data_IF_758154777456
#
_entry.id   IF_758154777456
#
_cell.length_a   1.000
_cell.length_b   1.000
_cell.length_c   1.000
_cell.angle_alpha   90.00
_cell.angle_beta   90.00
_cell.angle_gamma   90.00
#
_symmetry.space_group_name_H-M   'P 1'
#
loop_
_entity.id
_entity.type
_entity.pdbx_description
1 polymer ?
#
# COMPACT_ATOMS: atom_id res chain seq x y z
N UNK A 1 7.54 7.33 15.03
CA UNK A 1 7.21 8.32 14.09
C UNK A 1 6.11 7.74 13.02
N UNK A 2 6.42 6.23 13.09
CA UNK A 2 5.54 5.39 12.06
C UNK A 2 4.42 4.89 12.80
N UNK A 3 3.99 4.70 14.41
CA UNK A 3 2.97 4.66 15.13
C UNK A 3 1.98 5.16 15.21
N UNK A 4 1.73 7.37 14.78
CA UNK A 4 1.53 8.37 14.97
C UNK A 4 1.02 8.38 13.50
N UNK A 5 1.73 7.84 12.25
CA UNK A 5 1.45 7.87 11.09
C UNK A 5 0.35 6.58 10.57
N UNK A 6 0.36 5.98 11.34
CA UNK A 6 -0.53 4.30 11.50
C UNK A 6 -1.19 4.96 12.01
N UNK A 7 -1.62 5.29 13.29
CA UNK A 7 -2.96 5.57 13.96
C UNK A 7 -4.00 6.80 12.83
N UNK A 8 -3.24 7.95 12.35
CA UNK A 8 -3.37 8.76 11.59
C UNK A 8 -4.00 7.82 10.53
N UNK A 9 -3.94 7.22 9.26
CA UNK A 9 -4.05 7.08 8.84
C UNK A 9 -5.13 5.93 8.82
N UNK A 10 -5.27 5.18 9.85
CA UNK A 10 -6.32 4.43 10.09
C UNK A 10 -7.15 5.06 10.37
N UNK A 11 -7.18 6.22 11.62
CA UNK A 11 -8.45 7.06 11.72
C UNK A 11 -8.67 7.85 10.56
N UNK A 12 -7.97 8.04 9.37
CA UNK A 12 -8.75 8.79 8.16
C UNK A 12 -9.33 8.01 7.25
N UNK A 13 -8.84 6.97 6.82
CA UNK A 13 -9.59 5.77 6.21
C UNK A 13 -10.75 5.24 6.81
N UNK A 14 -10.94 5.18 8.50
CA UNK A 14 -12.14 4.23 8.89
C UNK A 14 -12.86 5.49 8.82
N UNK A 15 -12.59 6.82 8.92
CA UNK A 15 -13.58 8.31 8.81
C UNK A 15 -14.38 8.26 7.08
N UNK A 16 -12.98 8.03 6.82
CA UNK A 16 -14.07 7.78 4.85
C UNK A 16 -15.24 6.84 4.86
N UNK A 17 -15.10 5.81 5.47
CA UNK A 17 -15.65 4.23 5.37
C UNK A 17 -16.87 4.74 6.26
N UNK A 18 -16.57 5.13 7.86
CA UNK A 18 -17.65 5.22 8.62
C UNK A 18 -18.80 6.08 7.65
N UNK A 19 -18.55 7.27 6.97
CA UNK A 19 -19.39 8.39 6.70
C UNK A 19 -19.84 7.51 5.22
N UNK A 20 -19.33 6.85 4.27
CA UNK A 20 -19.75 6.50 3.19
C UNK A 20 -20.89 5.11 3.86
N UNK A 21 -20.98 4.73 4.64
CA UNK A 21 -21.83 3.81 4.92
C UNK A 21 -23.16 4.38 5.59
N UNK A 22 -22.87 5.63 6.70
CA UNK A 22 -23.84 6.28 7.46
C UNK A 22 -24.79 7.09 6.07
N UNK A 23 -24.09 7.43 4.76
CA UNK A 23 -25.00 8.20 4.54
C UNK A 23 -25.54 6.75 2.99
N UNK A 24 -25.08 6.14 2.81
CA UNK A 24 -25.68 4.59 2.20
C UNK A 24 -27.04 4.19 2.81
N UNK A 25 -26.58 4.18 4.20
CA UNK A 25 -28.07 3.67 4.84
C UNK A 25 -29.03 4.38 5.28
N UNK A 26 -28.86 6.17 5.43
CA UNK A 26 -29.53 7.12 5.55
C UNK A 26 -30.30 7.83 4.04
N UNK A 27 -29.86 7.32 2.59
CA UNK A 27 -30.31 7.04 1.32
C UNK A 27 -31.59 6.07 1.31
N UNK A 28 -31.36 4.64 1.46
CA UNK A 28 -31.92 3.33 1.77
C UNK A 28 -32.96 3.67 2.76
N UNK A 29 -33.15 4.05 3.85
CA UNK A 29 -33.85 3.95 4.76
C UNK A 29 -35.01 5.41 3.94
N UNK A 30 -34.40 6.86 3.48
CA UNK A 30 -35.37 7.70 2.86
C UNK A 30 -36.16 7.36 1.84
N UNK A 31 -35.46 6.57 0.79
CA UNK A 31 -36.08 5.90 -0.38
C UNK A 31 -37.29 5.22 0.20
N UNK A 32 -37.01 4.06 1.16
CA UNK A 32 -37.61 2.85 1.71
C UNK A 32 -39.21 3.73 2.56
N UNK A 33 -38.88 5.22 3.08
CA UNK A 33 -39.76 6.27 3.69
C UNK A 33 -40.59 6.74 3.01
N UNK A 34 -40.13 7.04 1.54
CA UNK A 34 -40.94 8.03 0.81
C UNK A 34 -41.38 7.04 0.18
N UNK A 35 -41.17 6.34 -0.38
CA UNK A 35 -41.76 5.36 -1.32
C UNK A 35 -43.17 4.39 -0.79
N UNK A 36 -43.15 4.08 1.21
CA UNK A 36 -44.02 3.65 1.63
C UNK A 36 -45.44 4.50 2.27
N UNK A 37 -44.80 5.62 2.50
CA UNK A 37 -46.06 7.17 2.51
C UNK A 37 -46.26 7.50 1.66
N UNK A 38 -45.64 7.34 0.69
CA UNK A 38 -46.33 7.83 -0.55
C UNK A 38 -47.46 7.21 -1.23
N UNK A 39 -47.32 5.35 -1.36
CA UNK A 39 -48.16 4.84 -1.77
C UNK A 39 -49.25 4.54 -0.33
N UNK A 40 -49.00 5.01 0.65
CA UNK A 40 -50.18 4.83 1.75
C UNK A 40 -50.96 6.43 1.34
N UNK A 41 -50.56 7.42 1.17
CA UNK A 41 -50.77 8.61 0.72
C UNK A 41 -52.30 8.53 -0.76
N UNK A 42 -51.35 7.72 -1.69
CA UNK A 42 -52.16 7.28 -2.58
C UNK A 42 -53.27 6.16 -2.56
N UNK A 43 -53.33 5.59 -1.81
CA UNK A 43 -54.32 5.07 -1.51
C UNK A 43 -55.32 5.61 -0.71
N UNK A 44 -55.30 6.41 0.38
CA UNK A 44 -55.99 7.71 1.09
C UNK A 44 -56.57 8.03 0.23
N UNK A 45 -55.89 8.87 -0.98
CA UNK A 45 -56.09 9.84 -1.67
C UNK A 45 -57.25 9.54 -2.83
N UNK A 46 -57.45 8.11 -3.35
CA UNK A 46 -58.39 7.50 -4.14
C UNK A 46 -59.87 7.29 -3.65
N UNK A 47 -59.41 6.78 -1.98
CA UNK A 47 -61.22 6.53 -1.24
C UNK A 47 -61.43 7.73 -1.09
N UNK A 48 -60.48 8.48 -1.08
CA UNK A 48 -60.84 10.31 -0.60
C UNK A 48 -62.04 10.62 -2.19
N UNK A 49 -61.29 10.64 -3.84
CA UNK A 49 -61.99 10.58 -4.27
C UNK A 49 -62.90 9.94 -5.37
N UNK A 50 -62.84 8.17 -4.74
CA UNK A 50 -64.29 7.82 -4.83
C UNK A 50 -65.33 8.32 -4.00
N UNK A 51 -64.87 8.53 -2.63
CA UNK A 51 -65.84 9.06 -1.96
C UNK A 51 -66.99 10.36 -2.49
N UNK A 52 -66.03 11.29 -3.19
CA UNK A 52 -66.20 12.52 -3.92
C UNK A 52 -67.60 11.98 -5.07
N UNK A 53 -66.78 11.24 -6.17
CA UNK A 53 -68.12 11.13 -6.72
C UNK A 53 -68.83 10.42 -6.97
N UNK A 54 -69.15 9.82 -5.61
CA UNK A 54 -70.15 8.93 -4.75
C UNK A 54 -71.31 9.70 -4.83
N UNK A 55 -71.29 11.08 -4.55
CA UNK A 55 -72.26 11.88 -3.86
C UNK A 55 -73.71 11.93 -4.95
N UNK A 56 -73.46 12.07 -6.22
CA UNK A 56 -75.04 11.57 -7.32
C UNK A 56 -75.88 11.11 -7.17
N UNK A 57 -76.34 10.14 -6.03
CA UNK A 57 -77.32 9.03 -6.23
C UNK A 57 -77.51 8.59 -4.95
N UNK A 58 -78.76 9.09 -4.66
CA UNK A 58 -79.08 8.79 -3.22
C UNK A 58 -79.07 7.62 -2.67
N UNK A 59 -78.55 7.88 -1.26
CA UNK A 59 -78.13 7.03 0.14
C UNK A 59 -79.74 5.82 -0.22
N UNK A 60 -79.42 4.87 -0.44
CA UNK A 60 -80.50 3.29 -0.42
C UNK A 60 -80.71 3.73 1.47
N UNK A 61 -82.14 3.81 1.61
CA UNK A 61 -82.45 3.25 2.81
C UNK A 61 -82.26 1.90 3.53
N UNK A 62 -81.57 1.26 2.94
CA UNK A 62 -81.01 -0.07 3.54
C UNK A 62 -79.18 -0.23 3.12
N UNK A 63 -78.63 -0.33 4.00
CA UNK A 63 -77.42 -0.27 3.88
C UNK A 63 -76.85 -1.92 3.46
N UNK A 64 -76.95 -2.66 2.14
CA UNK A 64 -76.41 -3.59 1.91
C UNK A 64 -75.18 -3.34 0.80
N UNK A 65 -73.88 -3.96 1.41
CA UNK A 65 -72.74 -4.13 0.62
C UNK A 65 -72.28 -2.93 0.01
N UNK A 66 -71.83 -1.85 0.22
CA UNK A 66 -70.92 -1.22 -0.34
C UNK A 66 -70.06 -2.13 -0.86
N UNK A 67 -69.22 -2.77 -2.21
CA UNK A 67 -68.28 -3.07 -2.58
C UNK A 67 -67.09 -2.37 -1.77
N UNK A 68 -65.90 -3.48 -1.38
CA UNK A 68 -64.84 -3.10 -0.60
C UNK A 68 -63.91 -1.87 -1.27
N UNK A 69 -64.02 -0.84 -0.60
CA UNK A 69 -63.22 0.38 -1.09
C UNK A 69 -61.57 -0.24 -1.06
N UNK A 70 -60.97 -0.59 -2.21
CA UNK A 70 -59.56 -1.29 -2.98
C UNK A 70 -58.73 -2.07 -1.68
N UNK A 71 -59.00 -1.11 -0.75
CA UNK A 71 -57.76 -1.70 0.46
C UNK A 71 -58.84 -2.00 1.98
N UNK A 72 -58.65 -3.12 2.13
CA UNK A 72 -58.75 -3.41 3.51
C UNK A 72 -58.83 -2.60 4.77
N UNK A 73 -57.82 -1.93 4.72
CA UNK A 73 -57.39 -1.44 5.85
C UNK A 73 -57.54 -0.01 6.07
N UNK A 74 -58.23 0.23 5.03
CA UNK A 74 -59.21 1.89 5.14
C UNK A 74 -60.44 1.53 5.86
N UNK A 75 -60.85 2.48 6.71
CA UNK A 75 -62.05 2.60 7.37
C UNK A 75 -62.40 3.95 7.25
N UNK A 76 -63.72 4.19 7.00
CA UNK A 76 -64.75 5.99 6.76
C UNK A 76 -65.44 5.75 8.19
N UNK A 77 -65.16 7.49 8.68
CA UNK A 77 -65.73 7.89 10.20
C UNK A 77 -66.24 8.96 9.47
N UNK A 78 -67.50 9.37 9.89
CA UNK A 78 -68.24 10.49 9.18
C UNK A 78 -68.66 10.70 10.75
N UNK A 79 -68.70 12.26 10.99
CA UNK A 79 -68.55 13.05 11.93
C UNK A 79 -69.94 13.88 11.55
N UNK A 80 -71.16 13.96 12.47
CA UNK A 80 -71.92 14.45 12.78
C UNK A 80 -72.23 15.52 13.81
N UNK A 81 -71.53 16.43 13.81
CA UNK A 81 -71.23 17.11 15.25
C UNK A 81 -70.62 16.41 15.70
N UNK A 82 -70.77 16.11 17.35
CA UNK A 82 -69.93 15.17 18.26
C UNK A 82 -70.68 13.46 18.44
N UNK A 83 -71.16 12.79 17.35
CA UNK A 83 -71.55 11.78 16.72
C UNK A 83 -70.63 11.32 15.50
N UNK A 84 -70.15 10.00 15.85
CA UNK A 84 -69.40 9.58 15.17
C UNK A 84 -70.36 8.13 14.51
N UNK A 85 -70.63 8.10 12.51
CA UNK A 85 -71.13 6.91 12.35
C UNK A 85 -69.63 6.24 11.83
N UNK A 86 -69.59 5.21 11.94
CA UNK A 86 -68.67 4.07 11.45
C UNK A 86 -69.59 3.88 9.83
N UNK A 87 -68.50 3.70 8.62
CA UNK A 87 -68.97 3.25 7.69
C UNK A 87 -68.66 1.92 7.61
N UNK A 88 -69.96 0.96 7.12
CA UNK A 88 -70.06 -0.44 7.10
C UNK A 88 -69.30 -0.99 5.98
N UNK A 89 -68.43 -2.05 6.55
CA UNK A 89 -67.93 -2.86 5.22
C UNK A 89 -67.90 -4.17 5.62
N UNK A 90 -68.88 -4.79 4.13
CA UNK A 90 -69.45 -6.36 4.32
C UNK A 90 -70.41 -7.06 5.58
N UNK A 91 -71.23 -5.49 6.02
CA UNK A 91 -72.22 -5.90 7.08
C UNK A 91 -71.60 -6.21 8.51
N UNK A 92 -70.34 -5.97 8.94
CA UNK A 92 -69.34 -6.03 10.14
C UNK A 92 -69.18 -4.70 10.55
N UNK A 93 -69.12 -4.12 11.98
CA UNK A 93 -68.61 -2.97 12.35
C UNK A 93 -67.17 -3.75 12.48
N UNK A 94 -66.08 -2.90 11.94
CA UNK A 94 -64.95 -3.31 12.21
C UNK A 94 -64.32 -2.08 12.89
N UNK A 95 -64.37 -1.52 13.92
CA UNK A 95 -64.02 -0.60 14.69
C UNK A 95 -63.49 -1.08 15.78
N UNK A 96 -62.02 -1.20 16.33
CA UNK A 96 -61.15 -2.10 17.22
C UNK A 96 -61.60 -0.78 18.42
N UNK A 97 -61.51 0.13 18.27
CA UNK A 97 -61.76 1.19 19.19
C UNK A 97 -62.86 1.92 19.39
N UNK A 98 -63.79 1.25 19.63
CA UNK A 98 -65.51 2.26 19.60
C UNK A 98 -65.24 3.02 20.90
N UNK A 99 -64.05 3.14 22.46
CA UNK A 99 -64.15 3.70 23.02
C UNK A 99 -62.62 4.72 23.19
N UNK A 100 -62.19 5.21 22.32
CA UNK A 100 -61.33 5.71 22.04
C UNK A 100 -61.35 6.71 20.63
N UNK A 101 -62.70 6.78 20.15
CA UNK A 101 -63.36 7.40 18.86
C UNK A 101 -62.83 9.16 19.25
N UNK A 102 -62.76 9.56 20.37
CA UNK A 102 -62.31 10.95 20.15
C UNK A 102 -61.31 11.58 19.95
N UNK A 103 -60.23 10.21 20.04
CA UNK A 103 -58.62 10.24 19.94
C UNK A 103 -58.63 10.82 18.15
N UNK A 104 -59.30 10.28 17.13
CA UNK A 104 -59.77 10.02 16.20
C UNK A 104 -60.06 11.45 15.63
N UNK A 105 -61.06 12.68 16.61
CA UNK A 105 -61.41 13.84 16.13
C UNK A 105 -60.83 14.65 15.46
N UNK A 106 -60.91 15.09 14.10
CA UNK A 106 -60.57 15.60 13.18
C UNK A 106 -59.83 17.20 13.50
N UNK A 107 -58.54 17.15 14.06
CA UNK A 107 -57.79 19.03 14.10
C UNK A 107 -58.00 19.47 12.90
N UNK A 108 -57.66 19.19 11.56
CA UNK A 108 -57.25 19.99 10.74
C UNK A 108 -57.87 19.52 9.44
N UNK A 109 -58.91 19.85 8.77
CA UNK A 109 -59.52 19.26 7.23
C UNK A 109 -58.38 19.77 6.54
N UNK A 110 -58.52 18.80 5.38
CA UNK A 110 -57.85 19.03 3.92
C UNK A 110 -56.12 18.69 4.04
N UNK A 111 -55.62 18.20 5.21
CA UNK A 111 -53.93 17.91 5.42
C UNK A 111 -54.62 16.12 6.04
N UNK A 112 -53.35 15.33 5.67
CA UNK A 112 -52.74 14.13 6.29
C UNK A 112 -52.80 14.67 7.57
N UNK A 113 -52.62 13.62 8.54
CA UNK A 113 -52.42 13.35 10.48
C UNK A 113 -51.75 12.24 10.45
N UNK A 114 -51.13 11.78 11.39
CA UNK A 114 -50.49 10.66 12.01
C UNK A 114 -51.15 10.97 13.17
N UNK A 115 -52.05 9.41 13.69
CA UNK A 115 -52.47 9.63 14.83
C UNK A 115 -51.96 7.84 15.40
N UNK A 116 -51.63 8.30 17.15
CA UNK A 116 -51.35 6.95 17.77
C UNK A 116 -52.31 6.57 18.84
N UNK A 117 -52.70 5.51 18.04
CA UNK A 117 -54.46 5.52 19.58
C UNK A 117 -53.25 3.48 20.14
N UNK A 118 -53.39 3.38 21.27
CA UNK A 118 -53.21 2.24 21.93
C UNK A 118 -52.41 1.49 20.83
N UNK A 119 -50.73 2.00 20.73
CA UNK A 119 -49.89 1.26 20.03
C UNK A 119 -49.83 1.15 18.53
N UNK A 120 -51.33 1.74 18.33
CA UNK A 120 -51.45 1.41 16.71
C UNK A 120 -51.48 2.45 16.07
N UNK A 121 -51.09 2.57 14.65
CA UNK A 121 -50.30 3.49 13.77
C UNK A 121 -51.61 4.33 13.27
N UNK A 122 -51.92 5.24 13.02
CA UNK A 122 -53.29 5.74 11.42
C UNK A 122 -52.78 6.78 11.16
N UNK A 123 -52.78 6.84 9.79
CA UNK A 123 -52.91 8.03 8.80
C UNK A 123 -54.16 8.55 8.48
N UNK A 124 -54.78 9.54 8.77
CA UNK A 124 -55.56 10.05 8.55
C UNK A 124 -56.07 11.03 7.71
N UNK A 125 -57.08 11.05 6.91
CA UNK A 125 -57.41 12.52 6.19
C UNK A 125 -58.90 12.78 6.12
N UNK A 126 -59.20 14.10 6.83
CA UNK A 126 -60.35 14.58 7.05
C UNK A 126 -61.21 15.56 6.24
N UNK A 127 -62.47 15.72 5.36
CA UNK A 127 -62.68 16.75 4.70
C UNK A 127 -64.30 16.95 4.26
N UNK A 128 -64.76 18.49 4.34
CA UNK A 128 -66.24 18.87 4.77
C UNK A 128 -67.04 18.09 3.25
N UNK A 129 -68.11 17.79 3.92
CA UNK A 129 -69.08 16.92 2.82
C UNK A 129 -70.53 17.41 3.40
N UNK A 130 -71.35 18.66 2.72
CA UNK A 130 -72.14 19.03 3.37
C UNK A 130 -71.94 19.37 4.48
N UNK A 131 -73.02 19.46 5.46
CA UNK A 131 -73.16 19.10 6.79
C UNK A 131 -71.89 18.08 7.56
N UNK A 132 -71.64 17.75 7.47
CA UNK A 132 -70.61 16.03 7.87
C UNK A 132 -69.02 16.50 7.38
N UNK A 133 -68.54 15.56 7.89
CA UNK A 133 -66.88 15.42 8.24
C UNK A 133 -66.67 14.10 7.96
N UNK A 134 -66.43 13.61 6.51
CA UNK A 134 -66.22 12.66 6.39
C UNK A 134 -64.14 12.41 6.62
N UNK A 135 -63.97 11.37 7.55
CA UNK A 135 -62.55 11.40 7.67
C UNK A 135 -62.03 9.66 6.96
N UNK A 136 -61.14 9.37 6.45
CA UNK A 136 -60.30 8.20 6.03
C UNK A 136 -59.56 7.99 6.99
N UNK A 137 -59.67 6.81 7.39
CA UNK A 137 -58.48 6.22 8.34
C UNK A 137 -58.10 5.45 8.04
N UNK A 138 -56.69 5.08 7.62
CA UNK A 138 -55.94 4.05 7.12
C UNK A 138 -54.63 3.52 8.24
N UNK A 139 -55.33 1.89 8.69
CA UNK A 139 -54.04 1.98 9.45
C UNK A 139 -52.63 1.98 8.75
N UNK A 140 -51.48 2.06 9.00
CA UNK A 140 -50.36 2.13 9.02
C UNK A 140 -49.01 1.43 9.99
N UNK A 141 -49.93 0.59 11.04
CA UNK A 141 -48.78 -0.04 11.80
C UNK A 141 -48.16 -0.79 11.38
N UNK A 142 -48.46 -1.73 10.40
CA UNK A 142 -47.41 -2.66 9.66
C UNK A 142 -46.48 -1.94 9.17
N UNK A 143 -46.67 -0.69 8.21
CA UNK A 143 -45.45 0.09 8.00
C UNK A 143 -44.41 0.75 8.76
N UNK A 144 -45.37 1.35 9.65
CA UNK A 144 -44.00 1.72 10.81
C UNK A 144 -43.58 0.59 11.62
N UNK A 145 -44.01 -0.36 12.14
CA UNK A 145 -43.04 -1.38 12.29
C UNK A 145 -41.78 -2.02 11.39
N UNK A 146 -42.34 -2.42 9.84
CA UNK A 146 -41.10 -2.24 9.13
C UNK A 146 -40.26 -1.07 9.27
N UNK A 147 -40.65 0.33 9.41
CA UNK A 147 -39.57 1.06 9.07
C UNK A 147 -38.66 1.20 10.13
N UNK A 148 -39.13 0.81 11.23
CA UNK A 148 -38.32 0.55 12.78
C UNK A 148 -37.77 -0.53 12.73
N UNK A 149 -37.95 -1.35 12.25
CA UNK A 149 -37.31 -2.76 11.91
C UNK A 149 -36.07 -2.71 10.77
N UNK A 150 -36.51 -2.08 9.90
CA UNK A 150 -35.61 -1.45 8.94
C UNK A 150 -34.33 -0.86 9.62
N UNK A 151 -34.84 0.68 10.47
CA UNK A 151 -33.75 1.20 10.60
C UNK A 151 -32.92 0.48 11.70
N UNK A 152 -33.27 -0.47 12.65
CA UNK A 152 -32.78 -1.26 13.43
C UNK A 152 -31.59 -1.87 12.69
N UNK A 153 -31.82 -2.74 11.88
CA UNK A 153 -31.42 -3.22 10.91
C UNK A 153 -30.01 -2.57 10.12
N UNK A 154 -30.51 -1.58 10.04
CA UNK A 154 -29.50 -0.44 9.28
C UNK A 154 -28.45 0.07 10.43
N UNK A 155 -28.95 0.23 11.79
CA UNK A 155 -28.16 0.77 12.92
C UNK A 155 -27.10 -0.31 13.30
N UNK A 156 -27.50 -1.21 13.33
CA UNK A 156 -26.66 -2.13 13.78
C UNK A 156 -25.97 -2.86 12.60
N UNK A 157 -26.46 -3.01 11.27
CA UNK A 157 -25.43 -2.87 9.99
C UNK A 157 -24.25 -1.69 9.90
N UNK A 158 -24.41 -0.23 10.03
CA UNK A 158 -23.82 0.63 9.79
C UNK A 158 -22.70 0.58 11.29
N UNK A 159 -22.90 0.09 12.45
CA UNK A 159 -22.25 0.13 13.48
C UNK A 159 -21.42 -1.34 13.46
N UNK A 160 -21.93 -2.68 13.34
CA UNK A 160 -20.54 -3.52 12.60
C UNK A 160 -19.89 -3.53 11.74
N UNK A 161 -20.19 -2.66 10.30
CA UNK A 161 -19.30 -2.12 9.32
C UNK A 161 -18.22 -1.50 9.31
N UNK A 162 -18.80 -0.71 10.52
CA UNK A 162 -18.11 0.78 11.21
C UNK A 162 -16.48 -0.17 11.89
N UNK A 163 -16.93 -0.87 13.03
CA UNK A 163 -16.00 -1.69 13.32
C UNK A 163 -15.40 -2.55 12.38
N UNK A 164 -15.60 -3.13 11.39
CA UNK A 164 -15.12 -3.77 10.45
C UNK A 164 -14.02 -3.01 10.22
N UNK A 165 -14.29 -1.74 9.37
CA UNK A 165 -13.67 -0.69 8.75
C UNK A 165 -12.18 -0.28 9.38
N UNK A 166 -12.82 -0.01 10.80
CA UNK A 166 -11.51 0.48 11.67
C UNK A 166 -10.41 -0.74 11.93
N UNK A 167 -11.13 -2.18 12.20
CA UNK A 167 -10.06 -3.16 12.27
C UNK A 167 -9.16 -3.25 11.05
N UNK A 168 -9.80 -3.55 9.31
CA UNK A 168 -9.11 -3.65 8.68
C UNK A 168 -8.33 -2.70 8.13
N UNK A 169 -8.84 -1.14 8.71
CA UNK A 169 -8.05 -0.16 8.35
C UNK A 169 -6.64 -0.16 9.16
N UNK A 170 -6.59 -0.37 10.19
CA UNK A 170 -5.40 -0.77 11.30
C UNK A 170 -4.41 -1.80 10.63
N UNK A 171 -4.83 -3.14 10.24
CA UNK A 171 -4.16 -3.95 9.71
C UNK A 171 -3.53 -3.26 8.31
N UNK A 172 -4.21 -2.95 7.34
CA UNK A 172 -3.61 -2.55 5.80
C UNK A 172 -2.82 -1.05 6.41
N UNK A 173 -3.09 -0.46 7.06
CA UNK A 173 -1.93 0.82 7.70
C UNK A 173 -0.80 0.07 8.20
N UNK A 174 -0.77 -0.58 8.89
CA UNK A 174 0.22 -1.67 9.45
C UNK A 174 1.02 -2.43 8.74
N UNK A 175 0.40 -2.63 7.36
CA UNK A 175 1.37 -3.89 6.50
C UNK A 175 1.71 -2.50 5.43
N UNK A 176 0.76 -1.66 5.13
CA UNK A 176 1.66 -0.75 4.02
C UNK A 176 2.94 0.36 4.40
N UNK A 177 2.75 0.24 6.00
CA UNK A 177 4.21 1.46 5.93
C UNK A 177 5.27 0.11 6.59
N UNK A 178 5.26 -0.83 6.82
CA UNK A 178 6.33 -1.91 7.01
C UNK A 178 7.79 -1.93 5.79
N UNK A 179 7.07 -1.67 4.51
CA UNK A 179 8.10 -1.41 3.35
C UNK A 179 8.60 0.09 3.63
N UNK A 180 8.33 0.97 4.21
CA UNK A 180 8.51 2.19 4.08
C UNK A 180 9.42 2.36 5.49
N UNK A 181 9.20 1.50 6.71
CA UNK A 181 9.85 1.66 7.57
C UNK A 181 11.32 1.03 7.42
N UNK A 182 11.25 -0.01 6.58
CA UNK A 182 12.40 -1.32 6.47
C UNK A 182 13.27 -0.10 5.29
N UNK A 183 13.03 0.80 4.20
CA UNK A 183 13.78 1.28 3.58
C UNK A 183 14.49 2.34 4.24
N UNK A 184 13.50 3.37 5.07
CA UNK A 184 13.66 4.58 6.12
C UNK A 184 14.85 4.15 7.40
N UNK A 185 15.25 2.88 7.43
CA UNK A 185 15.51 2.25 8.74
C UNK A 185 17.18 2.15 7.69
N UNK A 186 16.83 1.32 6.40
CA UNK A 186 17.95 1.22 6.03
C UNK A 186 18.71 2.43 5.56
N UNK A 187 17.72 3.58 5.22
CA UNK A 187 18.52 4.56 4.51
C UNK A 187 19.13 5.64 6.05
N UNK A 188 18.77 5.22 7.27
CA UNK A 188 19.32 5.97 8.19
C UNK A 188 20.72 5.58 8.50
N UNK A 189 20.71 3.83 8.50
CA UNK A 189 22.40 2.86 8.74
C UNK A 189 23.36 3.65 7.63
N UNK A 190 22.57 3.73 6.34
CA UNK A 190 23.49 4.48 5.18
C UNK A 190 23.91 5.61 6.08
N UNK A 191 23.54 6.57 6.09
CA UNK A 191 23.65 7.71 6.18
C UNK A 191 25.07 7.82 7.60
N UNK A 192 24.06 6.42 8.39
CA UNK A 192 25.20 6.42 10.11
C UNK A 192 26.84 6.17 9.07
N UNK A 193 26.97 5.02 8.57
CA UNK A 193 27.86 4.12 8.56
C UNK A 193 28.91 4.77 7.29
N UNK A 194 28.18 5.88 5.93
CA UNK A 194 29.03 6.85 5.69
C UNK A 194 30.32 7.69 6.72
N UNK A 195 28.75 8.20 7.54
CA UNK A 195 29.57 9.36 8.47
C UNK A 195 30.40 8.82 9.31
N UNK A 196 30.90 7.11 9.38
CA UNK A 196 31.78 6.78 10.22
C UNK A 196 32.95 6.36 9.17
N UNK A 197 32.82 5.65 7.99
CA UNK A 197 33.63 5.94 7.15
C UNK A 197 34.52 7.09 6.43
N UNK A 198 34.09 7.96 7.06
CA UNK A 198 34.58 9.20 6.39
C UNK A 198 35.34 9.86 7.43
N UNK A 199 34.92 9.09 8.33
CA UNK A 199 35.50 10.17 9.60
C UNK A 199 36.88 9.73 9.83
N UNK A 200 37.10 8.13 10.09
CA UNK A 200 38.64 7.37 10.27
C UNK A 200 39.35 8.06 9.05
N UNK A 201 39.52 8.16 7.70
CA UNK A 201 40.57 8.58 6.83
C UNK A 201 41.28 10.25 6.99
N UNK A 202 39.71 10.74 7.55
CA UNK A 202 39.88 12.22 7.67
C UNK A 202 40.88 12.61 8.52
N UNK A 203 40.40 11.61 9.77
CA UNK A 203 41.24 11.65 11.15
C UNK A 203 42.88 11.86 10.62
N UNK A 204 42.87 10.69 9.87
CA UNK A 204 44.63 10.26 9.81
C UNK A 204 45.32 11.13 8.82
N UNK A 205 44.15 11.80 7.83
CA UNK A 205 44.46 12.96 7.27
C UNK A 205 45.02 14.05 8.24
N UNK A 206 44.17 14.66 9.03
CA UNK A 206 44.47 15.71 10.16
C UNK A 206 45.68 15.25 10.96
N UNK A 207 45.92 14.18 11.26
CA UNK A 207 46.78 13.65 12.20
C UNK A 207 48.16 13.84 11.58
N UNK A 208 48.23 13.34 10.22
CA UNK A 208 49.49 13.54 9.73
C UNK A 208 50.17 14.77 9.23
N UNK A 209 49.03 15.20 8.95
CA UNK A 209 48.96 17.29 8.75
C UNK A 209 49.84 18.01 9.76
N UNK A 210 49.20 17.03 10.94
CA UNK A 210 49.51 18.14 12.41
C UNK A 210 51.11 17.78 12.37
N UNK A 211 51.57 16.31 12.51
CA UNK A 211 52.84 16.11 12.41
C UNK A 211 54.12 16.95 11.60
N UNK A 212 53.75 16.95 10.21
CA UNK A 212 53.85 17.64 9.12
C UNK A 212 54.29 19.39 9.73
N UNK A 213 53.32 19.71 10.27
CA UNK A 213 53.26 21.08 10.70
C UNK A 213 54.77 21.44 12.46
N UNK A 214 54.51 20.29 13.25
CA UNK A 214 55.30 20.31 14.42
C UNK A 214 56.84 19.74 13.82
N UNK A 215 57.12 19.89 12.46
CA UNK A 215 58.50 19.48 12.06
C UNK A 215 58.98 20.49 10.82
N UNK A 216 58.97 21.76 11.24
CA UNK A 216 58.84 22.70 10.09
C UNK A 216 60.25 22.79 9.05
N UNK A 217 61.24 22.22 9.86
CA UNK A 217 62.64 21.82 9.18
C UNK A 217 62.74 20.93 8.38
N UNK A 218 61.71 19.93 8.72
CA UNK A 218 61.92 18.46 7.72
C UNK A 218 62.22 18.46 6.27
N UNK A 219 62.57 17.85 5.45
CA UNK A 219 62.73 17.67 4.50
C UNK A 219 61.39 17.28 3.73
N UNK A 220 60.89 17.12 2.45
CA UNK A 220 60.39 16.50 1.53
C UNK A 220 60.51 14.71 1.45
N UNK A 221 61.95 14.42 1.65
CA UNK A 221 62.37 13.04 1.85
C UNK A 221 62.11 12.61 2.82
N UNK A 222 62.56 12.99 4.13
CA UNK A 222 61.71 12.77 5.73
C UNK A 222 60.40 12.50 5.84
N UNK A 223 59.50 13.31 5.35
CA UNK A 223 58.25 13.16 5.36
C UNK A 223 57.44 12.63 4.32
N UNK A 224 58.59 11.44 3.28
CA UNK A 224 58.26 11.56 2.03
C UNK A 224 56.26 10.22 2.51
N UNK A 225 56.90 9.03 3.85
CA UNK A 225 55.82 8.38 4.16
C UNK A 225 54.50 8.90 4.69
N UNK A 226 54.39 9.85 5.75
CA UNK A 226 52.98 11.08 6.02
C UNK A 226 53.02 11.54 5.12
N UNK A 227 53.32 12.43 3.73
CA UNK A 227 52.75 12.81 2.53
C UNK A 227 52.21 11.81 1.50
N UNK A 228 52.53 10.46 1.70
CA UNK A 228 52.00 9.27 1.24
C UNK A 228 51.14 8.56 1.70
N UNK A 229 51.03 8.88 2.71
CA UNK A 229 49.83 8.19 3.67
C UNK A 229 48.45 9.24 3.57
N UNK A 230 48.78 11.01 3.83
CA UNK A 230 47.50 11.44 2.78
C UNK A 230 47.63 11.52 1.75
N UNK A 231 48.19 11.30 0.66
CA UNK A 231 47.88 11.11 -0.43
C UNK A 231 46.98 9.90 -0.87
N UNK A 232 47.41 8.66 -0.07
CA UNK A 232 46.39 7.60 -0.34
C UNK A 232 44.98 7.79 0.52
N UNK A 233 44.70 8.06 1.06
CA UNK A 233 43.91 8.59 2.27
C UNK A 233 42.88 9.56 1.64
N UNK A 234 43.46 10.65 0.91
CA UNK A 234 43.12 11.49 0.29
C UNK A 234 42.12 10.69 -1.09
N UNK A 235 43.11 9.86 -2.10
CA UNK A 235 42.36 9.15 -2.77
C UNK A 235 41.29 7.82 -2.43
N UNK A 236 41.25 7.51 -1.15
CA UNK A 236 40.31 6.42 -0.69
C UNK A 236 39.19 6.94 -0.64
N UNK A 237 39.39 8.81 0.07
CA UNK A 237 38.27 9.49 0.46
C UNK A 237 37.35 9.68 -1.10
N UNK A 238 38.34 9.95 -2.11
CA UNK A 238 37.42 10.62 -3.40
C UNK A 238 36.95 8.86 -4.05
N UNK A 239 37.21 8.09 -3.82
CA UNK A 239 36.67 6.84 -4.32
C UNK A 239 35.33 6.62 -3.67
N UNK A 240 35.40 6.27 -2.31
CA UNK A 240 34.21 6.47 -1.19
C UNK A 240 33.11 7.16 -1.55
N UNK A 241 33.55 8.84 -1.81
CA UNK A 241 32.04 9.71 -1.79
C UNK A 241 31.72 9.15 -3.44
N UNK A 242 32.41 8.94 -4.83
CA UNK A 242 32.14 8.43 -5.59
C UNK A 242 31.07 7.07 -5.48
N UNK A 243 31.67 6.27 -4.51
CA UNK A 243 30.63 5.00 -4.40
C UNK A 243 29.30 5.88 -3.96
N UNK A 244 29.67 6.47 -3.33
CA UNK A 244 28.10 6.83 -2.43
C UNK A 244 27.25 7.35 -3.24
N UNK A 245 28.08 8.69 -4.08
CA UNK A 245 26.95 9.27 -5.09
C UNK A 245 26.05 7.92 -5.67
N UNK A 246 27.00 7.37 -6.01
CA UNK A 246 26.56 6.42 -7.14
C UNK A 246 25.33 5.49 -6.70
N UNK A 247 25.85 5.22 -4.95
CA UNK A 247 24.38 4.28 -4.63
C UNK A 247 23.23 5.43 -4.72
N UNK A 248 23.47 6.59 -4.14
CA UNK A 248 22.78 7.69 -3.75
C UNK A 248 21.88 8.31 -5.14
N UNK A 249 22.00 8.03 -6.34
CA UNK A 249 21.17 8.45 -7.19
C UNK A 249 21.06 6.86 -7.99
N UNK A 250 21.54 5.86 -7.89
CA UNK A 250 20.60 4.78 -8.36
C UNK A 250 19.45 4.34 -7.15
N UNK A 251 19.45 4.48 -5.94
CA UNK A 251 18.17 4.79 -5.16
C UNK A 251 16.67 5.71 -5.73
N UNK A 252 17.07 6.64 -6.16
CA UNK A 252 16.66 7.48 -6.94
C UNK A 252 15.97 7.27 -8.51
N UNK A 253 16.81 6.03 -9.15
CA UNK A 253 16.40 5.30 -10.31
C UNK A 253 17.02 6.69 -11.49
N UNK A 254 17.85 7.56 -10.67
CA UNK A 254 18.28 8.59 -11.80
C UNK A 254 19.44 8.65 -12.75
N UNK A 255 20.08 7.03 -12.75
CA UNK A 255 21.03 7.18 -13.54
C UNK A 255 20.06 6.02 -14.99
N UNK A 256 20.42 6.48 -15.71
CA UNK A 256 20.26 6.08 -17.10
C UNK A 256 21.72 5.27 -17.83
N UNK A 257 21.19 4.27 -17.90
CA UNK A 257 22.59 3.41 -18.62
C UNK A 257 22.43 3.76 -20.38
N UNK A 258 23.88 3.58 -20.32
CA UNK A 258 24.20 3.49 -21.91
C UNK A 258 24.58 2.48 -22.51
N UNK A 259 23.31 1.71 -22.30
CA UNK A 259 23.40 0.25 -23.46
C UNK A 259 23.44 0.19 -24.50
N UNK A 260 24.88 -0.45 -24.65
CA UNK A 260 24.96 -0.68 -26.70
C UNK A 260 25.67 -1.83 -26.70
N UNK A 261 25.56 -2.60 -27.73
CA UNK A 261 26.07 -3.01 -27.98
C UNK A 261 27.57 -3.23 -28.15
N UNK A 262 28.31 -4.11 -27.49
CA UNK A 262 30.11 -4.45 -27.58
C UNK A 262 30.03 -6.32 -27.67
N UNK A 263 31.38 -6.48 -27.61
CA UNK A 263 32.14 -7.68 -27.13
C UNK A 263 32.61 -8.24 -25.96
N UNK A 264 31.77 -8.84 -25.37
CA UNK A 264 32.17 -9.36 -23.89
C UNK A 264 33.26 -9.86 -23.53
N UNK A 265 33.94 -10.88 -24.54
CA UNK A 265 34.84 -11.38 -24.61
C UNK A 265 36.32 -10.62 -24.53
N UNK A 266 36.19 -9.22 -25.18
CA UNK A 266 37.90 -8.19 -25.67
C UNK A 266 37.58 -7.30 -24.22
N UNK A 267 35.98 -6.78 -23.84
CA UNK A 267 36.00 -6.39 -22.30
C UNK A 267 36.66 -7.15 -21.42
N UNK A 268 36.73 -8.00 -21.43
CA UNK A 268 36.95 -9.03 -20.34
C UNK A 268 38.56 -9.37 -20.48
N UNK A 269 39.05 -9.43 -21.35
CA UNK A 269 40.78 -9.75 -22.22
C UNK A 269 41.28 -8.39 -21.47
N UNK A 270 40.68 -7.03 -22.17
CA UNK A 270 41.48 -5.56 -21.71
C UNK A 270 41.27 -5.73 -20.33
N UNK A 271 40.16 -6.10 -19.81
CA UNK A 271 40.37 -5.68 -17.88
C UNK A 271 41.15 -6.82 -17.33
N UNK A 272 41.40 -8.24 -17.21
CA UNK A 272 41.72 -9.21 -16.86
C UNK A 272 43.63 -9.15 -16.77
N UNK A 273 43.74 -8.61 -18.53
CA UNK A 273 45.37 -8.87 -18.52
C UNK A 273 46.36 -7.79 -17.88
N UNK A 274 45.58 -6.25 -16.96
CA UNK A 274 46.59 -6.10 -16.67
C UNK A 274 46.62 -6.67 -14.88
N UNK A 275 45.37 -7.02 -14.56
CA UNK A 275 45.57 -8.17 -12.97
C UNK A 275 46.30 -9.72 -13.04
N UNK A 276 46.95 -9.63 -14.34
CA UNK A 276 47.30 -10.96 -14.19
C UNK A 276 49.01 -10.81 -14.15
N UNK A 277 49.39 -9.65 -14.52
CA UNK A 277 50.56 -9.05 -14.35
C UNK A 277 50.68 -8.39 -12.59
N UNK A 278 49.56 -7.93 -12.43
CA UNK A 278 49.60 -7.88 -10.88
C UNK A 278 49.43 -9.28 -9.52
N UNK A 279 48.79 -9.64 -10.31
CA UNK A 279 48.89 -11.08 -9.95
C UNK A 279 49.86 -12.01 -9.72
N UNK A 280 51.01 -12.22 -10.67
CA UNK A 280 52.12 -12.55 -10.73
C UNK A 280 53.33 -11.91 -9.62
N UNK A 281 53.50 -10.34 -9.61
CA UNK A 281 53.93 -9.68 -8.77
C UNK A 281 53.20 -10.05 -7.41
N UNK A 282 52.10 -10.84 -7.01
CA UNK A 282 52.31 -11.11 -5.30
C UNK A 282 51.57 -12.51 -5.39
N UNK A 283 52.79 -13.14 -6.76
CA UNK A 283 52.58 -14.65 -6.61
C UNK A 283 51.66 -15.37 -6.58
N UNK A 284 50.25 -14.74 -7.58
CA UNK A 284 49.11 -15.71 -7.22
C UNK A 284 48.70 -15.80 -8.98
N UNK A 285 48.06 -16.97 -9.53
CA UNK A 285 47.63 -17.15 -10.90
C UNK A 285 46.67 -16.76 -11.31
N UNK A 286 46.55 -16.04 -12.25
CA UNK A 286 45.18 -15.47 -12.74
C UNK A 286 45.09 -15.95 -14.41
N UNK A 287 43.89 -17.01 -14.42
CA UNK A 287 43.53 -17.37 -15.72
C UNK A 287 42.21 -16.79 -16.28
N UNK A 288 41.80 -16.94 -17.44
CA UNK A 288 40.73 -16.25 -18.11
C UNK A 288 40.58 -17.11 -19.56
N UNK A 289 39.44 -17.58 -19.09
CA UNK A 289 38.51 -19.00 -20.09
C UNK A 289 37.43 -18.26 -20.59
N UNK A 290 37.42 -17.67 -21.88
CA UNK A 290 36.24 -17.06 -22.60
C UNK A 290 36.10 -17.74 -24.24
N UNK A 291 34.89 -18.16 -24.12
CA UNK A 291 34.09 -18.37 -25.46
C UNK A 291 34.26 -16.98 -26.34
N UNK A 292 34.79 -16.79 -27.75
CA UNK A 292 35.22 -16.09 -28.34
C UNK A 292 33.48 -15.78 -28.88
N UNK A 293 33.64 -14.40 -29.65
CA UNK A 293 32.72 -13.51 -30.49
C UNK A 293 30.94 -13.60 -29.31
N UNK A 294 30.94 -12.97 -27.90
CA UNK A 294 30.29 -12.80 -27.26
C UNK A 294 29.68 -11.46 -27.22
N UNK A 295 28.73 -11.20 -28.10
CA UNK A 295 27.85 -10.04 -28.02
C UNK A 295 26.71 -10.10 -27.12
N UNK A 296 27.05 -8.47 -26.14
CA UNK A 296 25.92 -8.22 -25.29
C UNK A 296 25.96 -7.21 -25.38
N UNK A 297 24.33 -6.73 -25.26
CA UNK A 297 23.95 -5.69 -25.25
C UNK A 297 23.64 -5.01 -24.04
N UNK A 298 24.59 -3.83 -23.42
CA UNK A 298 24.61 -3.22 -22.07
C UNK A 298 25.07 -2.13 -21.95
N UNK A 299 25.72 -1.54 -20.80
CA UNK A 299 26.58 -0.52 -20.28
C UNK A 299 27.74 -0.87 -20.06
N UNK A 300 28.78 -0.79 -21.17
CA UNK A 300 30.16 -1.43 -21.16
C UNK A 300 31.13 -0.75 -19.71
N UNK A 301 30.80 0.09 -19.62
CA UNK A 301 31.69 0.88 -18.34
C UNK A 301 31.14 0.29 -16.67
N UNK A 302 29.81 0.05 -16.81
CA UNK A 302 29.06 -0.51 -16.30
C UNK A 302 29.49 -2.01 -15.62
N UNK A 303 29.53 -2.42 -16.84
CA UNK A 303 30.12 -4.16 -16.84
C UNK A 303 31.59 -3.99 -16.42
N UNK A 304 32.52 -3.42 -16.73
CA UNK A 304 33.64 -2.99 -17.14
C UNK A 304 34.04 -2.39 -15.03
N UNK A 305 33.14 -1.44 -14.87
CA UNK A 305 33.44 -1.62 -12.90
C UNK A 305 32.72 -2.78 -11.95
N UNK A 306 31.70 -3.48 -12.76
CA UNK A 306 31.29 -4.48 -11.60
C UNK A 306 32.55 -5.49 -11.96
N UNK A 307 33.12 -5.81 -13.20
CA UNK A 307 34.47 -6.87 -13.73
C UNK A 307 35.68 -6.42 -12.57
N UNK A 308 35.97 -5.46 -11.86
CA UNK A 308 37.06 -4.62 -11.36
C UNK A 308 36.48 -4.86 -10.07
N UNK A 309 35.28 -4.35 -9.32
CA UNK A 309 35.04 -4.80 -8.30
C UNK A 309 35.01 -6.51 -7.50
N UNK A 310 34.62 -7.41 -8.82
CA UNK A 310 34.85 -8.61 -8.62
C UNK A 310 35.97 -9.27 -8.72
N UNK A 311 37.20 -8.65 -9.15
CA UNK A 311 38.81 -9.00 -9.21
C UNK A 311 39.27 -8.31 -8.42
N UNK A 312 38.92 -7.14 -8.15
CA UNK A 312 39.63 -6.61 -6.54
C UNK A 312 39.35 -7.04 -5.44
N UNK A 313 37.71 -8.24 -5.34
CA UNK A 313 37.87 -9.34 -4.17
C UNK A 313 38.80 -10.28 -4.35
N UNK A 314 38.42 -11.21 -5.45
CA UNK A 314 39.39 -11.89 -5.44
C UNK A 314 41.06 -11.85 -5.20
N UNK A 315 41.53 -11.00 -5.89
CA UNK A 315 43.02 -10.58 -5.93
C UNK A 315 42.98 -10.27 -3.66
N UNK A 316 42.01 -9.58 -3.43
CA UNK A 316 42.38 -9.30 -1.76
C UNK A 316 42.07 -10.03 -1.00
N UNK A 317 41.16 -11.24 -0.97
CA UNK A 317 41.46 -12.22 -0.35
C UNK A 317 41.61 -13.95 -0.61
N UNK A 318 42.43 -13.99 -2.24
CA UNK A 318 43.61 -14.96 -2.34
C UNK A 318 44.52 -14.87 -1.76
N UNK A 319 44.93 -15.66 -1.00
CA UNK A 319 46.97 -15.90 -0.58
C UNK A 319 48.03 -16.13 -1.76
N UNK A 320 49.08 -15.78 -1.39
CA UNK A 320 50.52 -15.64 -2.28
C UNK A 320 50.10 -17.42 -2.59
N UNK A 321 50.24 -17.69 -3.63
CA UNK A 321 50.22 -18.94 -4.41
C UNK A 321 48.62 -19.66 -4.86
N UNK A 322 48.40 -18.50 -4.71
CA UNK A 322 46.67 -18.92 -5.10
C UNK A 322 45.99 -18.47 -5.97
N UNK A 323 45.44 -19.01 -6.65
CA UNK A 323 44.48 -19.30 -7.75
C UNK A 323 43.57 -18.35 -8.47
N UNK A 324 43.17 -17.78 -9.35
CA UNK A 324 41.83 -16.53 -9.61
C UNK A 324 41.32 -17.12 -11.14
N UNK A 325 40.24 -17.87 -11.11
CA UNK A 325 39.92 -17.85 -12.40
C UNK A 325 38.40 -17.65 -12.92
N UNK A 326 38.56 -16.78 -14.10
CA UNK A 326 37.90 -15.85 -14.71
C UNK A 326 36.91 -16.97 -15.92
N UNK A 327 35.72 -17.75 -15.66
CA UNK A 327 35.10 -18.10 -16.90
C UNK A 327 34.15 -17.12 -17.59
N UNK A 328 33.99 -16.78 -19.01
CA UNK A 328 32.49 -16.18 -19.46
C UNK A 328 32.35 -17.27 -20.49
N UNK A 329 30.94 -18.15 -20.49
CA UNK A 329 30.39 -18.58 -21.68
C UNK A 329 29.02 -17.93 -21.95
N UNK A 330 28.66 -18.53 -23.21
CA UNK A 330 27.39 -18.04 -23.67
C UNK A 330 26.90 -19.30 -23.99
N UNK A 331 25.14 -19.37 -22.94
CA UNK A 331 24.04 -20.24 -22.63
C UNK A 331 23.14 -19.29 -23.80
N UNK A 332 22.29 -20.54 -23.87
CA UNK A 332 21.32 -20.23 -24.80
C UNK A 332 20.35 -18.93 -24.93
N UNK A 333 19.87 -18.50 -23.29
CA UNK A 333 19.69 -17.20 -23.46
C UNK A 333 19.71 -16.20 -22.37
N UNK A 334 21.42 -16.99 -21.92
CA UNK A 334 21.76 -15.68 -21.02
C UNK A 334 23.33 -15.64 -21.71
N UNK A 335 24.11 -15.01 -20.93
CA UNK A 335 25.92 -14.74 -20.57
C UNK A 335 25.85 -15.17 -19.03
N UNK A 336 27.24 -15.73 -18.80
CA UNK A 336 27.13 -16.10 -17.38
C UNK A 336 29.06 -16.09 -17.22
N UNK A 337 28.97 -15.43 -16.49
CA UNK A 337 30.53 -14.85 -15.71
C UNK A 337 30.91 -15.81 -14.72
N UNK A 338 31.89 -15.95 -14.17
CA UNK A 338 31.98 -16.77 -13.12
C UNK A 338 33.65 -16.10 -12.74
N UNK A 339 33.80 -15.45 -11.56
CA UNK A 339 34.82 -15.32 -11.01
C UNK A 339 35.03 -16.27 -9.78
N UNK A 340 36.05 -17.00 -9.83
CA UNK A 340 36.65 -18.07 -8.75
C UNK A 340 37.97 -17.65 -8.44
N UNK A 341 37.71 -17.77 -6.67
CA UNK A 341 38.78 -17.64 -6.25
C UNK A 341 39.31 -19.32 -4.92
N UNK A 342 40.51 -19.13 -4.78
CA UNK A 342 41.05 -20.47 -3.59
C UNK A 342 41.32 -19.61 -2.60
N UNK A 343 40.52 -18.74 -2.44
CA UNK A 343 41.19 -17.66 -0.81
C UNK A 343 40.50 -18.23 0.22
N UNK A 344 40.50 -16.70 1.02
CA UNK A 344 39.72 -17.38 2.72
C UNK A 344 37.96 -18.01 2.30
N UNK A 345 37.55 -17.75 1.84
CA UNK A 345 36.04 -17.81 1.59
C UNK A 345 35.42 -17.04 2.23
N UNK A 346 34.05 -17.30 2.54
CA UNK A 346 33.18 -16.54 3.34
C UNK A 346 32.01 -17.90 3.82
N UNK A 347 31.93 -17.24 5.23
CA UNK A 347 31.13 -17.60 6.03
C UNK A 347 29.94 -17.83 6.06
N UNK A 348 29.11 -19.08 5.77
CA UNK A 348 27.83 -19.35 5.74
C UNK A 348 26.46 -18.27 6.14
N UNK A 349 26.81 -17.75 7.13
CA UNK A 349 25.91 -17.04 7.92
C UNK A 349 26.41 -15.55 7.39
N UNK A 350 27.63 -15.04 6.72
CA UNK A 350 27.52 -13.95 6.39
C UNK A 350 26.95 -13.74 4.34
N UNK A 351 27.25 -15.29 3.87
CA UNK A 351 26.87 -15.21 2.36
C UNK A 351 25.75 -13.83 2.43
N UNK A 352 24.59 -14.20 3.06
CA UNK A 352 23.14 -13.41 2.61
C UNK A 352 23.34 -11.65 2.79
N UNK A 353 24.09 -11.49 3.40
CA UNK A 353 24.62 -10.25 3.81
C UNK A 353 25.69 -9.19 2.90
N UNK A 354 26.67 -10.07 1.71
CA UNK A 354 27.64 -9.80 0.99
C UNK A 354 27.30 -8.74 0.17
N UNK A 355 25.99 -8.28 -0.25
CA UNK A 355 25.65 -7.21 -1.38
C UNK A 355 24.81 -6.47 -0.17
N UNK A 356 24.90 -6.23 0.84
CA UNK A 356 24.63 -5.20 2.05
C UNK A 356 25.51 -3.97 1.92
N UNK A 357 24.97 -2.91 1.57
CA UNK A 357 25.91 -1.61 1.84
C UNK A 357 27.31 -1.83 3.26
N UNK A 358 28.17 -1.31 3.14
CA UNK A 358 28.74 -1.59 4.01
C UNK A 358 28.76 -2.41 4.65
N UNK A 359 28.77 -3.76 4.40
CA UNK A 359 29.11 -4.97 4.81
C UNK A 359 30.67 -5.53 5.15
N UNK A 360 31.16 -5.70 5.67
CA UNK A 360 32.70 -6.35 6.35
C UNK A 360 32.32 -7.60 6.81
N UNK A 361 33.00 -8.97 6.65
CA UNK A 361 33.27 -10.10 7.35
C UNK A 361 34.49 -9.56 9.08
N UNK A 362 34.44 -9.93 9.67
CA UNK A 362 35.42 -10.08 10.56
C UNK A 362 36.38 -10.08 10.49
N UNK A 363 37.28 -10.72 9.39
CA UNK A 363 38.68 -10.62 9.18
C UNK A 363 38.65 -9.43 8.20
N UNK A 364 38.09 -8.86 7.46
CA UNK A 364 38.28 -8.11 6.49
C UNK A 364 38.16 -6.73 7.23
N UNK A 365 37.62 -5.95 8.49
CA UNK A 365 37.83 -4.91 9.11
C UNK A 365 39.32 -4.76 9.32
N UNK A 366 39.82 -6.06 9.94
CA UNK A 366 41.25 -5.93 10.64
C UNK A 366 42.20 -5.45 9.27
N UNK A 367 42.14 -5.84 7.83
CA UNK A 367 42.66 -5.13 6.92
C UNK A 367 42.46 -3.91 5.87
N UNK A 368 41.48 -3.08 6.75
CA UNK A 368 41.77 -1.07 6.46
C UNK A 368 41.33 -1.25 4.87
N UNK A 369 41.21 -2.04 3.87
CA UNK A 369 41.41 -1.32 2.79
C UNK A 369 39.90 -1.83 2.03
N UNK A 370 38.96 -0.87 1.82
CA UNK A 370 37.71 -0.93 1.55
C UNK A 370 36.26 -0.53 1.82
N UNK A 371 35.18 0.24 2.07
CA UNK A 371 34.52 0.56 2.62
C UNK A 371 33.13 -0.33 2.37
N UNK A 372 33.17 -1.74 2.03
CA UNK A 372 32.22 -2.38 2.07
C UNK A 372 30.81 -1.81 0.87
N UNK A 373 30.97 -1.31 -0.15
CA UNK A 373 30.33 -0.20 -0.75
C UNK A 373 30.25 -1.56 -2.27
N UNK A 374 31.35 -2.25 -2.62
CA UNK A 374 31.84 -2.55 -3.75
C UNK A 374 31.00 -3.33 -4.43
N UNK A 375 30.83 -4.61 -4.00
CA UNK A 375 29.58 -5.78 -3.90
C UNK A 375 28.19 -5.21 -4.20
N UNK A 376 27.76 -4.14 -3.35
CA UNK A 376 26.49 -3.79 -3.40
C UNK A 376 26.90 -2.76 -4.44
N UNK A 377 27.74 -2.33 -4.88
CA UNK A 377 27.36 -1.74 -7.01
C UNK A 377 27.51 -2.62 -7.45
N UNK A 378 28.06 -4.08 -7.33
CA UNK A 378 28.05 -5.13 -8.35
C UNK A 378 26.79 -5.48 -8.66
N UNK A 379 25.87 -5.69 -7.88
CA UNK A 379 24.74 -6.57 -7.01
C UNK A 379 23.67 -5.32 -8.30
N UNK A 380 23.85 -3.86 -7.70
CA UNK A 380 23.21 -3.02 -8.33
C UNK A 380 23.34 -2.91 -10.09
N UNK A 381 24.60 -3.02 -10.48
CA UNK A 381 24.97 -2.73 -12.13
C UNK A 381 24.20 -4.37 -12.60
N UNK A 382 24.13 -5.78 -12.04
CA UNK A 382 23.75 -6.34 -12.52
C UNK A 382 22.38 -6.36 -12.84
N UNK A 383 21.59 -5.87 -11.37
CA UNK A 383 20.12 -5.74 -11.84
C UNK A 383 19.72 -4.94 -12.55
N UNK A 384 20.54 -3.94 -12.38
CA UNK A 384 20.15 -2.47 -14.12
C UNK A 384 20.35 -3.26 -15.29
N UNK A 385 21.26 -4.67 -15.40
CA UNK A 385 21.21 -5.50 -16.49
C UNK A 385 20.01 -6.15 -16.56
N UNK A 386 18.95 -6.78 -15.84
CA UNK A 386 18.22 -7.29 -15.41
C UNK A 386 18.93 -9.20 -15.33
N UNK A 387 20.29 -8.68 -14.88
CA UNK A 387 20.77 -9.71 -14.17
C UNK A 387 20.53 -11.19 -13.14
N UNK A 388 21.49 -11.77 -12.47
CA UNK A 388 21.45 -12.24 -11.28
C UNK A 388 22.95 -12.61 -10.85
N UNK A 389 23.21 -12.55 -9.96
CA UNK A 389 24.51 -12.61 -9.27
C UNK A 389 24.55 -13.56 -8.15
N UNK A 390 24.81 -14.84 -7.66
CA UNK A 390 24.66 -15.76 -7.06
C UNK A 390 26.47 -15.89 -6.24
N UNK A 391 26.48 -16.03 -5.38
CA UNK A 391 27.52 -16.68 -4.37
C UNK A 391 27.52 -18.26 -4.35
N UNK A 392 28.74 -18.67 -4.36
CA UNK A 392 28.90 -20.11 -3.76
C UNK A 392 30.35 -20.08 -2.80
N UNK A 393 30.68 -20.42 -2.01
CA UNK A 393 31.51 -20.23 -1.23
C UNK A 393 31.65 -20.88 0.37
N UNK A 394 32.61 -21.53 0.53
CA UNK A 394 32.84 -22.22 1.49
C UNK A 394 34.54 -21.92 2.64
N UNK A 395 34.52 -21.39 3.64
CA UNK A 395 35.22 -20.89 4.56
C UNK A 395 36.62 -21.50 4.20
N UNK A 396 37.46 -21.50 3.92
CA UNK A 396 38.94 -21.97 3.63
C UNK A 396 39.13 -23.04 2.15
N UNK A 397 38.35 -22.58 1.43
CA UNK A 397 38.00 -23.05 0.03
C UNK A 397 37.99 -22.44 -0.89
N UNK A 398 37.69 -20.98 -0.68
CA UNK A 398 37.32 -20.02 -1.57
C UNK A 398 35.80 -19.84 -1.79
N UNK A 399 36.18 -18.67 -3.02
CA UNK A 399 34.47 -18.08 -3.28
C UNK A 399 34.59 -18.44 -5.23
N UNK A 400 33.59 -18.32 -5.33
CA UNK A 400 32.87 -18.20 -6.49
C UNK A 400 31.92 -17.48 -6.73
N UNK A 401 31.78 -16.16 -7.59
CA UNK A 401 30.67 -15.09 -7.58
C UNK A 401 29.95 -15.58 -9.57
N UNK A 402 29.13 -15.76 -9.38
CA UNK A 402 28.43 -16.28 -10.36
C UNK A 402 27.36 -15.05 -11.32
N UNK A 403 27.66 -14.75 -12.33
CA UNK A 403 26.74 -13.02 -12.68
C UNK A 403 26.00 -13.81 -14.07
N UNK A 404 24.97 -14.08 -14.23
CA UNK A 404 23.94 -14.63 -15.18
C UNK A 404 23.06 -13.36 -16.03
N UNK A 405 23.95 -12.75 -16.76
CA UNK A 405 22.36 -11.62 -17.73
C UNK A 405 21.69 -11.80 -18.61
N UNK A 406 21.06 -11.69 -19.21
CA UNK A 406 19.75 -12.04 -20.00
C UNK A 406 20.52 -11.95 -21.37
N UNK A 407 20.66 -12.34 -22.73
CA UNK A 407 20.54 -12.12 -24.00
C UNK A 407 19.80 -10.71 -24.15
N UNK A 408 18.44 -10.98 -23.95
CA UNK A 408 17.57 -10.40 -24.52
C UNK A 408 17.29 -9.11 -23.67
N UNK A 409 18.39 -8.05 -23.40
CA UNK A 409 17.66 -6.91 -22.54
C UNK A 409 17.09 -6.19 -23.07
N UNK A 410 15.94 -5.83 -22.32
CA UNK A 410 14.32 -4.73 -22.43
C UNK A 410 15.47 -3.68 -22.62
N UNK A 411 15.17 -2.76 -24.06
CA UNK A 411 15.38 -1.62 -24.28
C UNK A 411 14.67 -0.88 -22.57
#
# INVERSE_FOLDING_TARGET
MFQKTRIRLTILNSLVFIILIGVLGSIIYSYTYNRIYNEVDKSIGKSVQHRKNSDDKKLPKKIRGYPPIGDPRITELIWIGNIVEIGIENGKRRFIFEDNLEKFSPKKLGTLQDIEVQGQYFRTFAFQQDTKIVQIVRDITAEKEMLNTLFLILAIGCSVGSLCAVGIGFFLAGRALIPIQNSWEKQQQFVSDASHELRTPLAVIQSKTDVLFQSPSATIEEKAMDISTISKECRRLSKLVTNLLLLARSDSNQIEMDKKTFEMDKLLEEIVDPYKEIASYQEKEMILKVEHDISFMGDRERIHQMMVILLDNAMKYTNGGGHIQIDCTQMSSSIRIRVKDDGIGVKDEDIPKLFDRFYQGDKARSASEGAGLGLSIANWIVEKHYGKILVDSKWGEGTCFEVNFPKNQRI
#
